data_IF_433440149630
#
_entry.id   IF_433440149630
#
_cell.length_a   1.000
_cell.length_b   1.000
_cell.length_c   1.000
_cell.angle_alpha   90.00
_cell.angle_beta   90.00
_cell.angle_gamma   90.00
#
_symmetry.space_group_name_H-M   'P 1'
#
loop_
_entity.id
_entity.type
_entity.pdbx_description
1 polymer ?
#
# COMPACT_ATOMS: atom_id res chain seq x y z
N UNK A 1 10.91 14.10 -17.00
CA UNK A 1 11.09 12.46 -16.06
C UNK A 1 10.40 12.71 -14.68
N UNK A 2 9.24 12.25 -15.05
CA UNK A 2 8.37 11.93 -13.62
C UNK A 2 9.06 12.01 -11.94
N UNK A 3 8.75 12.95 -11.28
CA UNK A 3 9.36 13.27 -10.06
C UNK A 3 10.08 11.73 -9.38
N UNK A 4 8.35 10.99 -9.31
CA UNK A 4 8.53 9.42 -9.11
C UNK A 4 9.34 8.14 -9.14
N UNK A 5 10.01 9.20 -10.63
CA UNK A 5 11.54 7.90 -11.08
C UNK A 5 13.14 8.67 -10.86
N UNK A 6 12.86 9.85 -10.57
CA UNK A 6 14.29 10.33 -10.09
C UNK A 6 14.97 10.12 -8.92
N UNK A 7 14.79 9.58 -7.76
CA UNK A 7 15.01 9.38 -6.88
C UNK A 7 14.86 8.04 -6.28
N UNK A 8 15.02 7.10 -7.27
CA UNK A 8 15.02 5.51 -7.10
C UNK A 8 16.77 5.45 -6.15
N UNK A 9 16.54 4.88 -4.83
CA UNK A 9 17.84 4.59 -4.15
C UNK A 9 18.66 3.60 -4.89
N UNK A 10 19.96 3.64 -4.78
CA UNK A 10 20.74 2.45 -5.55
C UNK A 10 20.53 0.94 -4.70
N UNK A 11 20.40 1.29 -3.51
CA UNK A 11 19.72 -0.16 -3.02
C UNK A 11 18.54 -1.11 -3.34
N UNK A 12 17.95 0.11 -4.48
CA UNK A 12 16.59 -0.51 -5.06
C UNK A 12 16.48 -0.40 -6.63
N UNK A 13 15.54 -1.01 -6.85
CA UNK A 13 15.60 -0.49 -8.70
C UNK A 13 13.89 -1.14 -9.09
N UNK A 14 13.26 -0.34 -10.24
CA UNK A 14 12.23 -0.68 -10.48
C UNK A 14 12.25 -2.06 -11.13
N UNK A 15 11.19 -2.86 -11.12
CA UNK A 15 11.23 -4.23 -11.77
C UNK A 15 9.45 -4.40 -12.69
N UNK A 16 9.19 -5.15 -13.44
CA UNK A 16 8.26 -5.78 -14.22
C UNK A 16 7.64 -6.58 -12.63
N UNK A 17 6.67 -5.91 -11.92
CA UNK A 17 5.89 -6.60 -10.43
C UNK A 17 5.35 -8.46 -10.79
N UNK A 18 5.43 -8.85 -10.30
CA UNK A 18 5.14 -10.19 -10.06
C UNK A 18 3.40 -10.31 -9.87
N UNK A 19 3.00 -9.12 -9.18
CA UNK A 19 1.64 -8.78 -8.48
C UNK A 19 0.89 -8.65 -10.28
N UNK A 20 -0.29 -9.49 -10.38
CA UNK A 20 -0.98 -9.75 -11.39
C UNK A 20 -1.91 -8.66 -11.91
N UNK A 21 -1.83 -7.57 -13.21
CA UNK A 21 -1.78 -6.02 -13.70
C UNK A 21 -0.95 -5.16 -12.95
N UNK A 22 -0.42 -5.41 -12.25
CA UNK A 22 0.31 -3.97 -11.29
C UNK A 22 1.41 -3.16 -12.54
N UNK A 23 1.70 -4.19 -13.55
CA UNK A 23 2.92 -3.48 -14.31
C UNK A 23 4.21 -3.73 -13.77
N UNK A 24 4.50 -2.52 -13.16
CA UNK A 24 5.99 -2.48 -12.46
C UNK A 24 5.73 -2.47 -11.13
N UNK A 25 7.02 -2.79 -10.52
CA UNK A 25 6.96 -3.06 -8.83
C UNK A 25 8.67 -2.47 -8.53
N UNK A 26 9.21 -2.51 -7.22
CA UNK A 26 9.92 -2.33 -6.96
C UNK A 26 10.62 -3.80 -6.40
N UNK A 27 12.43 -4.29 -6.58
CA UNK A 27 12.70 -4.84 -6.35
C UNK A 27 14.19 -4.51 -5.78
N UNK A 28 14.45 -5.80 -4.58
CA UNK A 28 16.08 -4.88 -3.93
C UNK A 28 16.94 -5.50 -5.09
N UNK A 29 18.04 -4.32 -5.07
CA UNK A 29 19.29 -4.34 -5.66
C UNK A 29 20.82 -4.86 -4.95
N UNK A 30 20.65 -4.51 -3.68
CA UNK A 30 21.54 -4.99 -2.91
C UNK A 30 20.95 -5.81 -1.52
N UNK A 31 21.36 -6.41 -0.68
CA UNK A 31 20.38 -6.92 0.68
C UNK A 31 19.90 -5.77 1.05
N UNK A 32 19.00 -6.17 1.58
CA UNK A 32 18.48 -5.00 2.55
C UNK A 32 18.18 -6.32 4.33
N UNK A 33 19.04 -5.35 5.03
CA UNK A 33 18.70 -5.96 6.10
C UNK A 33 17.34 -6.01 6.95
N UNK A 34 17.19 -6.47 7.84
CA UNK A 34 15.65 -6.95 8.81
C UNK A 34 15.82 -5.12 9.58
N UNK A 35 14.36 -5.19 9.63
CA UNK A 35 14.27 -3.93 10.28
C UNK A 35 14.71 -2.58 9.76
N UNK A 36 14.91 -2.32 8.70
CA UNK A 36 15.32 -1.32 7.75
C UNK A 36 14.32 -0.87 7.90
N UNK A 37 14.22 0.72 7.87
CA UNK A 37 13.32 2.21 7.20
C UNK A 37 13.54 2.15 5.78
N UNK A 38 12.08 2.88 5.36
CA UNK A 38 12.06 2.87 3.69
C UNK A 38 10.41 4.25 4.07
N UNK A 39 11.43 5.46 3.70
CA UNK A 39 10.03 6.39 3.65
C UNK A 39 10.65 8.12 4.15
N UNK A 40 9.94 9.06 3.59
CA UNK A 40 8.56 8.78 4.05
C UNK A 40 8.06 8.16 2.51
N UNK A 41 6.73 7.41 2.41
CA UNK A 41 5.73 7.62 1.26
C UNK A 41 5.30 9.09 1.39
N UNK A 42 5.39 9.35 -0.25
CA UNK A 42 4.70 10.49 -0.72
C UNK A 42 3.70 10.61 -1.81
N UNK A 43 2.57 11.79 -1.68
CA UNK A 43 1.70 11.29 -1.95
C UNK A 43 0.82 13.12 -1.85
N UNK A 44 -0.67 13.23 -2.02
CA UNK A 44 -1.45 14.29 -1.64
C UNK A 44 -2.36 13.76 -0.79
N UNK A 45 -2.39 14.91 0.24
CA UNK A 45 -3.11 14.26 1.53
C UNK A 45 -4.40 14.60 1.08
N UNK A 46 -5.54 13.65 1.30
CA UNK A 46 -6.78 13.74 0.99
C UNK A 46 -7.74 13.33 2.30
N UNK A 47 -8.57 14.50 3.09
CA UNK A 47 -8.74 14.60 4.03
C UNK A 47 -10.03 13.57 4.22
N UNK A 48 -10.23 12.57 5.20
CA UNK A 48 -11.48 11.61 4.97
C UNK A 48 -12.91 12.04 4.43
N UNK A 49 -13.09 13.42 5.01
CA UNK A 49 -14.29 13.65 4.23
C UNK A 49 -14.48 14.08 2.56
N UNK A 50 -13.18 14.09 2.01
CA UNK A 50 -13.29 14.51 0.57
C UNK A 50 -12.91 13.49 -0.15
N UNK A 51 -12.25 12.18 0.83
CA UNK A 51 -11.77 11.03 -0.05
C UNK A 51 -13.16 10.40 -0.73
N UNK A 52 -12.32 9.94 -2.25
CA UNK A 52 -13.40 8.92 -2.76
C UNK A 52 -14.05 7.75 -2.13
N UNK A 53 -15.28 7.25 -2.44
CA UNK A 53 -16.15 6.53 -2.04
C UNK A 53 -15.13 4.78 -1.89
N UNK A 54 -14.88 4.77 -3.68
CA UNK A 54 -13.46 3.71 -3.61
C UNK A 54 -12.22 4.09 -3.63
N UNK A 55 -11.14 3.54 -2.89
CA UNK A 55 -9.55 3.48 -2.57
C UNK A 55 -9.20 3.12 -3.50
N UNK A 56 -8.04 3.46 -4.09
CA UNK A 56 -7.07 3.40 -4.90
C UNK A 56 -5.64 2.53 -4.30
N UNK A 57 -4.83 1.87 -4.78
CA UNK A 57 -3.99 1.16 -4.22
C UNK A 57 -2.90 2.19 -3.92
N UNK A 58 -2.40 3.47 -4.15
CA UNK A 58 -1.83 3.94 -4.00
C UNK A 58 -1.81 4.68 -2.48
N UNK A 59 -3.69 4.83 -1.78
CA UNK A 59 -3.77 5.24 -0.42
C UNK A 59 -3.68 4.78 0.56
N UNK A 60 -2.62 5.39 1.06
CA UNK A 60 -2.66 4.78 2.84
C UNK A 60 -3.52 5.35 3.91
N UNK A 61 -3.88 5.12 4.74
CA UNK A 61 -4.52 5.71 5.85
C UNK A 61 -3.73 6.59 6.96
N UNK A 62 -4.31 7.48 7.43
CA UNK A 62 -3.32 8.55 8.33
C UNK A 62 -4.58 8.28 9.61
N UNK A 63 -3.33 8.42 11.25
CA UNK A 63 -4.93 8.64 12.13
C UNK A 63 -3.65 9.79 12.93
N UNK A 64 -4.71 10.08 13.35
CA UNK A 64 -4.94 11.19 14.37
C UNK A 64 -5.49 11.19 15.90
N UNK A 65 -4.89 11.03 16.97
CA UNK A 65 -5.93 10.92 18.21
C UNK A 65 -6.66 9.50 18.28
N UNK A 66 -6.38 8.41 17.28
CA UNK A 66 -6.84 7.39 17.37
C UNK A 66 -7.86 7.31 16.58
N UNK A 67 -8.10 8.39 15.30
CA UNK A 67 -9.08 8.46 14.21
C UNK A 67 -8.74 8.72 13.31
N UNK A 68 -9.30 7.82 11.94
CA UNK A 68 -8.92 8.52 10.84
C UNK A 68 -8.90 9.83 10.48
N UNK A 69 -8.08 10.49 10.18
CA UNK A 69 -7.95 12.05 9.91
C UNK A 69 -7.94 12.56 7.82
N UNK A 70 -7.26 10.91 7.19
CA UNK A 70 -7.63 11.53 5.89
C UNK A 70 -6.37 10.18 5.22
N UNK A 71 -6.06 10.69 4.34
CA UNK A 71 -5.30 9.36 3.15
C UNK A 71 -3.88 10.12 2.79
N UNK A 72 -2.93 9.13 2.73
CA UNK A 72 -1.77 9.85 1.53
C UNK A 72 -2.13 9.24 0.49
N UNK A 73 -2.63 9.52 -0.76
CA UNK A 73 -2.75 9.26 -1.98
C UNK A 73 -1.60 9.32 -2.95
N UNK A 74 -0.83 8.19 -3.05
CA UNK A 74 0.65 8.49 -3.94
C UNK A 74 0.23 8.29 -5.81
N UNK A 75 -0.97 7.95 -6.45
CA UNK A 75 -1.98 8.16 -7.65
C UNK A 75 -1.34 8.95 -8.70
N UNK A 76 -0.59 10.22 -8.35
CA UNK A 76 -0.10 11.21 -9.13
C UNK A 76 1.38 11.36 -9.06
N UNK A 77 1.89 11.08 -10.63
CA UNK A 77 3.36 10.14 -10.48
C UNK A 77 4.60 11.86 -10.78
N UNK A 78 3.77 13.39 -10.42
CA UNK A 78 4.50 14.11 -10.10
C UNK A 78 5.13 14.38 -8.47
N UNK A 79 3.67 13.82 -7.68
CA UNK A 79 3.86 14.51 -6.03
C UNK A 79 4.50 12.88 -5.62
N UNK A 80 4.10 11.81 -5.75
CA UNK A 80 4.62 10.73 -5.20
C UNK A 80 5.89 10.03 -5.76
N UNK A 81 6.54 10.20 -4.57
CA UNK A 81 8.17 9.23 -4.92
C UNK A 81 8.01 7.72 -5.59
N UNK A 82 9.44 7.14 -5.76
CA UNK A 82 9.46 5.90 -6.12
C UNK A 82 8.89 4.76 -5.08
N UNK A 83 8.61 5.00 -3.54
CA UNK A 83 7.90 3.70 -3.06
C UNK A 83 6.16 3.96 -3.91
N UNK A 84 5.53 4.67 -4.58
CA UNK A 84 4.47 4.48 -5.27
C UNK A 84 4.41 3.03 -6.32
N UNK A 85 5.57 2.54 -6.31
CA UNK A 85 6.07 1.43 -7.22
C UNK A 85 5.63 0.00 -6.24
N UNK A 86 6.05 -0.07 -4.79
CA UNK A 86 6.32 -0.53 -3.93
C UNK A 86 4.82 -0.87 -3.95
N UNK A 87 4.18 -2.77 -4.40
CA UNK A 87 3.05 -2.92 -4.07
C UNK A 87 2.53 -3.84 -2.69
N UNK A 88 1.15 -4.02 -2.83
CA UNK A 88 1.07 -4.54 -1.31
C UNK A 88 1.22 -5.90 -1.61
N UNK A 89 1.38 -6.06 -0.66
CA UNK A 89 1.41 -8.45 -0.37
C UNK A 89 -0.07 -8.58 -0.50
N UNK A 90 0.07 -10.08 -1.25
CA UNK A 90 -1.31 -10.43 -1.35
C UNK A 90 -1.49 -11.76 -0.47
N UNK A 91 -0.84 -12.03 0.09
CA UNK A 91 -0.75 -12.92 1.41
C UNK A 91 0.37 -12.75 2.40
N UNK A 92 0.81 -13.34 3.24
CA UNK A 92 2.03 -13.53 4.54
C UNK A 92 3.18 -13.98 3.60
N UNK A 93 2.90 -15.02 2.83
CA UNK A 93 4.32 -16.16 2.77
C UNK A 93 4.91 -14.98 1.42
N UNK A 94 4.33 -13.99 0.63
CA UNK A 94 5.03 -13.29 0.04
C UNK A 94 5.39 -11.38 0.28
N UNK A 95 4.86 -11.26 1.97
CA UNK A 95 5.52 -9.96 2.08
C UNK A 95 6.76 -10.23 2.42
N UNK A 96 7.10 -8.98 3.14
CA UNK A 96 8.58 -8.18 3.09
C UNK A 96 8.58 -7.29 4.20
N UNK A 97 8.06 -6.07 3.75
CA UNK A 97 7.52 -4.57 4.66
C UNK A 97 5.80 -4.92 5.38
N UNK A 98 6.43 -4.24 6.56
CA UNK A 98 5.07 -3.70 7.06
C UNK A 98 4.93 -1.95 6.97
N UNK A 99 4.18 -1.28 6.51
CA UNK A 99 3.73 -0.08 7.06
C UNK A 99 3.12 0.29 8.41
N UNK A 100 3.56 1.76 8.43
CA UNK A 100 3.78 2.52 9.75
C UNK A 100 3.33 3.55 9.77
N UNK A 101 2.63 4.24 10.75
CA UNK A 101 2.41 6.02 10.78
C UNK A 101 4.00 6.34 11.69
N UNK A 102 4.69 6.78 11.55
CA UNK A 102 5.69 7.38 12.59
C UNK A 102 5.52 9.38 12.33
N UNK A 103 5.25 10.11 13.19
CA UNK A 103 5.01 11.79 13.11
C UNK A 103 4.31 11.71 12.25
N UNK A 104 3.12 11.46 11.60
CA UNK A 104 2.22 11.69 10.72
C UNK A 104 2.43 11.49 9.81
N UNK A 105 3.85 10.77 9.41
CA UNK A 105 3.56 10.23 7.49
C UNK A 105 3.50 8.43 7.75
N UNK A 106 3.66 8.11 6.50
CA UNK A 106 3.83 6.59 6.29
C UNK A 106 5.04 6.07 6.24
N UNK A 107 5.80 5.60 6.47
CA UNK A 107 7.17 4.68 6.03
C UNK A 107 6.86 3.36 6.37
N UNK A 108 7.73 2.23 5.94
CA UNK A 108 7.71 0.75 5.90
C UNK A 108 9.08 0.40 6.70
N UNK A 109 8.47 -0.79 6.96
CA UNK A 109 9.95 -1.71 7.81
C UNK A 109 10.10 -2.46 7.33
N UNK A 110 11.09 -3.46 6.77
CA UNK A 110 11.24 -4.82 6.67
C UNK A 110 11.53 -5.53 8.01
N UNK A 111 10.85 -7.09 7.81
CA UNK A 111 10.86 -7.76 9.14
C UNK A 111 11.99 -8.80 8.97
N UNK A 112 11.93 -9.03 7.83
CA UNK A 112 13.04 -9.63 7.43
C UNK A 112 14.21 -9.38 6.66
N UNK A 113 15.60 -9.98 6.42
CA UNK A 113 16.29 -9.48 5.43
C UNK A 113 15.78 -9.81 4.27
N UNK A 114 15.59 -9.02 3.32
CA UNK A 114 15.32 -9.19 1.86
C UNK A 114 16.62 -9.26 0.85
N UNK A 115 16.81 -10.45 0.23
CA UNK A 115 18.34 -10.80 -0.57
C UNK A 115 17.69 -10.17 -1.89
N UNK A 116 18.89 -9.61 -2.68
CA UNK A 116 19.27 -8.87 -3.85
C UNK A 116 18.56 -9.91 -5.08
N UNK A 117 17.40 -8.95 -5.36
CA UNK A 117 16.42 -9.47 -6.54
C UNK A 117 15.10 -9.72 -6.15
N UNK A 118 14.64 -9.49 -4.85
CA UNK A 118 13.33 -9.90 -4.23
C UNK A 118 12.36 -8.68 -4.67
N UNK A 119 11.50 -8.88 -4.60
CA UNK A 119 10.53 -8.02 -4.78
C UNK A 119 10.33 -7.20 -3.54
N UNK A 120 10.05 -6.03 -3.41
CA UNK A 120 9.06 -5.70 -1.85
C UNK A 120 7.84 -5.22 -1.94
N UNK A 121 7.42 -6.19 -0.97
CA UNK A 121 5.39 -6.67 -1.02
C UNK A 121 5.37 -5.94 0.39
N UNK A 122 4.61 -4.99 0.56
CA UNK A 122 4.43 -4.48 1.89
C UNK A 122 2.99 -4.69 2.08
N UNK A 123 2.90 -4.79 3.72
CA UNK A 123 1.28 -4.65 3.60
C UNK A 123 1.21 -4.16 5.26
N UNK A 124 -0.03 -4.08 5.99
CA UNK A 124 -0.01 -4.18 7.69
C UNK A 124 0.34 -4.66 8.08
N UNK A 125 0.95 -4.53 9.48
CA UNK A 125 1.26 -5.67 10.42
C UNK A 125 0.41 -6.41 10.87
N UNK A 126 0.36 -7.23 11.25
CA UNK A 126 -0.40 -8.27 11.98
C UNK A 126 -1.29 -7.91 13.04
N UNK A 127 -0.06 -7.00 13.46
CA UNK A 127 0.11 -6.74 14.55
C UNK A 127 -0.62 -4.92 14.45
N UNK A 128 -0.85 -4.82 13.44
CA UNK A 128 -0.58 -2.72 13.25
C UNK A 128 -1.93 -2.10 13.96
N UNK A 129 -3.25 -3.10 14.54
CA UNK A 129 -3.88 -2.90 15.19
C UNK A 129 -3.78 -2.79 16.16
N UNK A 130 -2.36 -3.32 17.39
CA UNK A 130 -2.15 -3.32 18.23
C UNK A 130 -0.94 -2.53 18.60
N UNK A 131 -0.52 -1.88 18.11
CA UNK A 131 0.45 -1.43 18.08
C UNK A 131 0.72 0.43 17.71
N UNK A 132 -0.48 0.89 16.85
CA UNK A 132 -1.22 2.27 17.08
C UNK A 132 -1.55 3.00 17.89
N UNK A 133 -1.84 2.19 19.59
CA UNK A 133 -2.57 2.62 20.64
C UNK A 133 -4.15 2.56 20.80
N UNK A 134 -4.54 1.97 19.32
CA UNK A 134 -5.44 2.25 18.67
C UNK A 134 -6.56 1.07 20.02
N UNK A 135 -7.37 1.81 20.67
CA UNK A 135 -8.24 1.28 21.60
C UNK A 135 -8.85 -0.02 21.05
N UNK A 136 -9.21 -0.26 19.60
CA UNK A 136 -10.21 -0.25 19.05
C UNK A 136 -9.70 -1.37 17.68
N UNK A 137 -10.49 -2.52 17.57
CA UNK A 137 -10.24 -3.54 16.44
C UNK A 137 -10.29 -2.79 15.34
N UNK A 138 -9.57 -3.00 14.59
CA UNK A 138 -9.86 -2.42 12.25
C UNK A 138 -10.63 -1.75 12.17
N UNK A 139 -10.74 -0.81 11.92
CA UNK A 139 -12.32 -0.41 11.49
C UNK A 139 -12.97 -0.87 10.29
N UNK A 140 -14.00 -0.62 9.93
CA UNK A 140 -15.14 -1.20 9.32
C UNK A 140 -14.54 -0.46 7.46
N UNK A 141 -14.10 0.90 7.63
CA UNK A 141 -13.09 1.34 6.44
C UNK A 141 -11.96 0.55 6.35
N UNK A 142 -10.90 0.38 7.18
CA UNK A 142 -9.32 -0.55 6.97
C UNK A 142 -10.11 -1.80 6.39
N UNK A 143 -10.92 -2.47 6.90
CA UNK A 143 -11.09 -3.99 6.05
C UNK A 143 -11.28 -3.78 5.03
N UNK A 144 -12.60 -2.93 4.50
CA UNK A 144 -12.62 -2.55 3.60
C UNK A 144 -11.66 -2.55 2.17
N UNK A 145 -11.38 -1.65 3.08
CA UNK A 145 -9.71 -0.37 2.05
C UNK A 145 -8.99 -2.18 1.58
N UNK A 146 -8.34 -2.94 2.74
CA UNK A 146 -7.50 -4.19 2.76
C UNK A 146 -8.25 -4.44 1.59
N UNK A 147 -9.42 -4.84 1.23
CA UNK A 147 -9.93 -6.41 0.34
C UNK A 147 -9.35 -5.47 -1.19
N UNK A 148 -9.06 -4.36 -1.55
CA UNK A 148 -8.73 -3.67 -2.63
C UNK A 148 -7.60 -4.26 -3.16
N UNK A 149 -6.47 -4.26 -2.05
CA UNK A 149 -4.53 -4.17 -2.09
C UNK A 149 -4.73 -6.15 -2.40
N UNK A 150 -5.76 -6.88 -1.40
CA UNK A 150 -5.05 -8.08 -1.54
C UNK A 150 -5.71 -8.55 -2.93
N UNK A 151 -6.19 -7.54 -3.88
CA UNK A 151 -7.00 -7.87 -5.16
C UNK A 151 -8.08 -8.97 -5.31
N UNK A 152 -8.57 -9.30 -4.00
CA UNK A 152 -10.12 -10.06 -3.63
C UNK A 152 -11.00 -9.52 -4.96
N UNK A 153 -11.40 -10.39 -5.35
CA UNK A 153 -12.62 -9.67 -6.33
C UNK A 153 -13.75 -10.46 -5.58
N UNK A 154 -13.99 -10.25 -4.56
CA UNK A 154 -15.29 -10.99 -3.87
C UNK A 154 -16.66 -11.03 -4.21
N UNK A 155 -16.97 -9.56 -5.30
CA UNK A 155 -18.10 -9.20 -6.13
C UNK A 155 -18.50 -9.86 -7.49
N UNK A 156 -19.00 -10.85 -7.88
CA UNK A 156 -18.73 -11.30 -9.30
C UNK A 156 -20.31 -11.04 -9.95
N UNK A 157 -19.87 -10.50 -10.94
CA UNK A 157 -21.40 -10.02 -11.80
C UNK A 157 -21.98 -11.20 -12.42
N UNK A 158 -23.29 -11.22 -12.16
CA UNK A 158 -24.43 -12.36 -12.39
C UNK A 158 -24.36 -12.55 -14.19
N UNK A 159 -24.44 -11.44 -15.13
CA UNK A 159 -24.54 -11.40 -16.17
C UNK A 159 -23.24 -11.47 -16.97
N UNK A 160 -22.02 -11.25 -16.44
CA UNK A 160 -20.81 -11.95 -17.31
C UNK A 160 -19.83 -12.29 -16.33
N UNK A 161 -18.49 -12.72 -17.05
CA UNK A 161 -17.63 -13.55 -15.89
C UNK A 161 -16.82 -12.28 -14.60
N UNK A 162 -16.60 -11.18 -14.79
CA UNK A 162 -15.90 -10.01 -14.54
C UNK A 162 -16.22 -10.31 -13.44
N UNK A 163 -15.16 -9.87 -12.03
CA UNK A 163 -15.34 -9.87 -10.73
C UNK A 163 -14.90 -8.83 -10.74
N UNK A 164 -15.02 -7.65 -8.95
CA UNK A 164 -14.56 -6.43 -8.93
C UNK A 164 -14.67 -6.35 -7.64
N UNK A 165 -13.35 -5.68 -7.10
CA UNK A 165 -13.04 -5.39 -5.21
C UNK A 165 -14.40 -4.97 -4.72
N UNK A 166 -14.97 -4.14 -5.38
CA UNK A 166 -16.42 -3.86 -4.43
C UNK A 166 -17.46 -3.75 -5.17
N UNK A 167 -18.65 -3.78 -4.12
CA UNK A 167 -20.15 -3.65 -4.36
C UNK A 167 -20.09 -2.69 -5.31
N UNK A 168 -20.38 -1.21 -5.33
CA UNK A 168 -20.37 -0.19 -5.98
C UNK A 168 -19.95 -0.21 -7.31
N UNK A 169 -18.45 -0.57 -7.18
CA UNK A 169 -18.10 -1.24 -8.76
C UNK A 169 -18.52 -1.93 -9.53
N UNK A 170 -19.13 -3.11 -8.70
CA UNK A 170 -20.29 -4.02 -9.66
C UNK A 170 -21.73 -3.76 -10.02
N UNK A 171 -22.00 -2.72 -9.43
CA UNK A 171 -23.62 -1.92 -9.55
C UNK A 171 -23.06 -0.94 -10.86
N UNK A 172 -22.17 -0.06 -10.60
CA UNK A 172 -21.96 0.76 -12.00
C UNK A 172 -21.33 0.15 -13.17
N UNK A 173 -21.45 -1.33 -13.04
CA UNK A 173 -20.49 -2.06 -14.30
C UNK A 173 -21.13 -2.80 -15.18
#
# INVERSE_FOLDING_TARGET
VPYALRRIPDEVRLCKSNIPGAGYGIQANTVIPAGAWIGPYEGNMVKAEDAPKEKNFYMWEIFKDGRLYGFIDGSDHNTASWMRFIRCARNKEEQNLFAFQYLGKIYYRTYRTIPMGEELLVWYDDKYTQYMEMPFAPTAELRAHAVVHQGRKPFKCGYCSRAFSGATTLNNH
#
